data_IF_646141302529
#
_entry.id   IF_646141302529
#
_cell.length_a   1.000
_cell.length_b   1.000
_cell.length_c   1.000
_cell.angle_alpha   90.00
_cell.angle_beta   90.00
_cell.angle_gamma   90.00
#
_symmetry.space_group_name_H-M   'P 1'
#
loop_
_entity.id
_entity.type
_entity.pdbx_description
1 polymer ?
#
# COMPACT_ATOMS: atom_id res chain seq x y z
N UNK A 1 -16.74 -6.54 1.08
CA UNK A 1 -16.05 -5.19 1.18
C UNK A 1 -16.12 -5.25 -0.08
N UNK A 2 -15.80 -4.71 -1.28
CA UNK A 2 -15.42 -4.71 -2.63
C UNK A 2 -14.36 -3.67 -2.98
N UNK A 3 -14.03 -3.14 -2.20
CA UNK A 3 -12.93 -1.93 -2.62
C UNK A 3 -11.57 -2.07 -2.50
N UNK A 4 -11.24 -3.44 -2.36
CA UNK A 4 -9.58 -4.14 -1.84
C UNK A 4 -9.49 -4.73 -3.29
N UNK A 5 -10.11 -5.80 -4.15
CA UNK A 5 -9.96 -5.98 -5.48
C UNK A 5 -9.45 -5.06 -6.32
N UNK A 6 -9.91 -3.72 -6.69
CA UNK A 6 -9.76 -2.20 -7.61
C UNK A 6 -8.24 -2.18 -7.39
N UNK A 7 -7.32 -2.10 -8.39
CA UNK A 7 -6.01 -1.84 -8.50
C UNK A 7 -5.53 0.17 -8.36
N UNK A 8 -7.18 0.68 -8.49
CA UNK A 8 -7.45 2.22 -8.53
C UNK A 8 -6.96 3.08 -7.19
N UNK A 9 -6.43 3.78 -7.38
CA UNK A 9 -6.29 4.67 -5.73
C UNK A 9 -8.13 5.05 -5.27
N UNK A 10 -8.02 4.77 -4.11
CA UNK A 10 -8.82 5.05 -3.54
C UNK A 10 -8.62 6.76 -2.93
N UNK A 11 -9.75 7.46 -2.98
CA UNK A 11 -10.02 9.16 -2.09
C UNK A 11 -9.54 8.83 -0.75
N UNK A 12 -9.56 7.41 0.32
CA UNK A 12 -8.98 8.10 1.34
C UNK A 12 -8.53 6.23 1.65
N UNK A 13 -7.22 6.78 2.45
CA UNK A 13 -6.46 5.69 2.73
C UNK A 13 -6.10 5.60 4.17
N UNK A 14 -6.67 4.78 4.84
CA UNK A 14 -6.19 4.76 5.93
C UNK A 14 -5.25 3.77 6.87
N UNK A 15 -4.42 3.86 7.98
CA UNK A 15 -3.67 2.92 7.77
C UNK A 15 -3.86 1.54 7.98
N UNK A 16 -5.23 1.52 8.52
CA UNK A 16 -5.72 -0.35 8.72
C UNK A 16 -6.10 -0.51 7.20
N UNK A 17 -6.87 0.22 6.30
CA UNK A 17 -6.59 -0.19 5.28
C UNK A 17 -6.06 -0.52 3.99
N UNK A 18 -4.50 0.40 4.30
CA UNK A 18 -3.01 -0.04 3.52
C UNK A 18 -2.53 -1.19 3.69
N UNK A 19 -2.55 -1.91 5.27
CA UNK A 19 -1.97 -2.63 5.70
C UNK A 19 -2.93 -3.96 5.32
N UNK A 20 -4.34 -3.78 5.25
CA UNK A 20 -5.20 -4.64 3.93
C UNK A 20 -4.80 -4.75 2.79
N UNK A 21 -4.58 -3.95 2.25
CA UNK A 21 -4.25 -3.81 0.94
C UNK A 21 -2.98 -4.37 0.16
N UNK A 22 -1.87 -4.00 1.26
CA UNK A 22 -0.33 -4.83 1.31
C UNK A 22 -0.58 -6.18 1.12
N UNK A 23 -1.49 -6.79 2.09
CA UNK A 23 -2.04 -8.47 2.51
C UNK A 23 -2.58 -8.89 1.25
N UNK A 24 -3.84 -8.19 0.66
CA UNK A 24 -4.07 -8.45 -0.32
C UNK A 24 -3.83 -8.50 -1.62
N UNK A 25 -2.69 -7.75 -1.90
CA UNK A 25 -1.99 -7.42 -3.37
C UNK A 25 -0.44 -7.65 -3.07
N UNK A 26 -0.74 -9.04 -2.55
CA UNK A 26 0.74 -9.60 -1.96
C UNK A 26 1.24 -9.67 -3.47
N UNK A 27 0.71 -10.36 -4.60
CA UNK A 27 1.29 -10.67 -5.46
C UNK A 27 1.47 -9.59 -6.56
N UNK A 28 1.06 -8.36 -6.46
CA UNK A 28 1.09 -7.22 -7.45
C UNK A 28 2.22 -6.86 -6.71
N UNK A 29 3.02 -6.17 -8.54
CA UNK A 29 4.48 -5.13 -7.76
C UNK A 29 4.02 -3.73 -7.30
N UNK A 30 4.56 -3.65 -6.52
CA UNK A 30 4.24 -2.23 -6.07
C UNK A 30 4.16 -0.66 -7.09
N UNK A 31 5.23 -1.01 -8.01
CA UNK A 31 5.51 -0.10 -9.24
C UNK A 31 4.48 -0.16 -10.46
N UNK A 32 3.74 -1.37 -10.11
CA UNK A 32 2.46 -1.48 -11.52
C UNK A 32 0.91 -1.25 -10.80
N UNK A 33 0.64 -1.82 -8.73
CA UNK A 33 -0.71 -1.42 -9.06
C UNK A 33 -0.71 0.00 -8.03
N UNK A 34 -1.04 0.84 -8.46
CA UNK A 34 -1.26 2.38 -7.86
C UNK A 34 -2.15 2.16 -6.79
N UNK A 35 -2.96 1.46 -6.03
CA UNK A 35 -3.17 1.48 -5.06
C UNK A 35 -2.72 0.53 -3.92
N UNK A 36 -1.54 -0.31 -4.26
CA UNK A 36 -0.40 -0.59 -3.53
C UNK A 36 0.53 0.38 -2.83
N UNK A 37 0.54 1.13 -4.39
CA UNK A 37 1.68 2.27 -4.09
C UNK A 37 0.92 3.64 -3.04
N UNK A 38 0.05 3.38 -3.30
CA UNK A 38 -0.63 4.60 -2.55
C UNK A 38 -0.75 3.81 -0.70
N UNK A 39 -1.31 2.57 -0.45
CA UNK A 39 -0.72 2.20 0.56
C UNK A 39 0.54 2.15 1.25
N UNK A 40 1.55 1.58 0.32
CA UNK A 40 3.19 1.88 0.60
C UNK A 40 3.53 3.12 1.14
N UNK A 41 3.08 4.69 0.44
CA UNK A 41 3.29 5.83 0.50
C UNK A 41 2.86 6.61 1.86
N UNK A 42 1.60 5.75 2.15
CA UNK A 42 0.53 5.93 3.62
C UNK A 42 1.24 5.60 4.93
N UNK A 43 1.95 3.97 4.84
CA UNK A 43 2.63 3.24 5.68
C UNK A 43 4.21 3.71 5.76
N UNK A 44 4.62 4.40 5.10
CA UNK A 44 5.96 5.33 5.20
C UNK A 44 5.42 6.47 5.95
N UNK A 45 4.55 7.56 5.54
CA UNK A 45 4.01 8.76 6.30
C UNK A 45 3.87 8.76 7.37
N UNK A 46 2.52 7.51 8.13
CA UNK A 46 2.64 6.92 9.03
C UNK A 46 3.66 6.73 10.01
N UNK A 47 5.47 6.89 9.36
CA UNK A 47 6.29 5.84 9.89
C UNK A 47 6.19 4.21 10.62
N UNK A 48 4.82 3.82 9.80
CA UNK A 48 4.67 2.03 9.83
C UNK A 48 5.69 1.20 9.21
N UNK A 49 5.63 1.89 7.91
CA UNK A 49 7.00 1.22 6.99
C UNK A 49 8.15 2.01 6.83
N UNK A 50 9.56 1.62 7.45
CA UNK A 50 10.86 2.61 7.04
C UNK A 50 11.05 1.82 6.03
N UNK A 51 11.19 2.44 4.41
CA UNK A 51 11.89 1.71 3.60
C UNK A 51 13.52 0.98 3.92
N UNK A 52 13.49 0.13 4.17
CA UNK A 52 15.02 -0.68 4.02
C UNK A 52 16.17 0.24 3.36
N UNK A 53 16.39 1.88 3.76
CA UNK A 53 17.54 2.56 2.95
C UNK A 53 18.78 1.85 3.27
N UNK A 54 18.70 0.56 3.87
CA UNK A 54 20.23 0.15 4.64
C UNK A 54 21.06 -1.01 3.28
N UNK A 55 20.20 -0.93 2.37
CA UNK A 55 20.86 -2.34 1.76
C UNK A 55 21.31 -1.03 0.12
N UNK A 56 22.86 -1.57 0.50
CA UNK A 56 23.61 -0.81 -0.75
C UNK A 56 23.35 -1.30 -1.86
#
# INVERSE_FOLDING_TARGET
MYGVMNHDRVPVMTIGFAHTVMQVHIDCAVCVCPLKQQARERLIEAKRLVPDSSRP
#
